data_IF_251602908588
#
_entry.id   IF_251602908588
#
_cell.length_a   1.000
_cell.length_b   1.000
_cell.length_c   1.000
_cell.angle_alpha   90.00
_cell.angle_beta   90.00
_cell.angle_gamma   90.00
#
_symmetry.space_group_name_H-M   'P 1'
#
loop_
_entity.id
_entity.type
_entity.pdbx_description
1 polymer ?
#
# COMPACT_ATOMS: atom_id res chain seq x y z
N UNK A 1 -22.05 17.41 -38.24
CA UNK A 1 -20.50 16.82 -37.47
C UNK A 1 -20.80 15.79 -36.45
N UNK A 2 -21.23 14.52 -37.12
CA UNK A 2 -21.15 13.38 -36.44
C UNK A 2 -20.69 11.96 -37.21
N UNK A 3 -19.48 11.52 -36.83
CA UNK A 3 -18.90 10.61 -37.76
C UNK A 3 -17.61 9.90 -36.90
N UNK A 4 -17.99 9.10 -36.05
CA UNK A 4 -17.46 8.47 -34.92
C UNK A 4 -18.41 7.33 -34.37
N UNK A 5 -19.04 6.89 -34.90
CA UNK A 5 -19.84 5.53 -34.02
C UNK A 5 -19.70 4.05 -34.53
N UNK A 6 -19.47 3.92 -35.61
CA UNK A 6 -19.46 2.33 -36.47
C UNK A 6 -18.66 1.31 -36.17
N UNK A 7 -17.36 1.81 -35.94
CA UNK A 7 -16.38 0.91 -36.23
C UNK A 7 -15.48 0.69 -35.17
N UNK A 8 -15.83 0.76 -33.78
CA UNK A 8 -15.30 0.15 -32.58
C UNK A 8 -16.12 -1.07 -31.79
N UNK A 9 -16.88 -1.85 -32.42
CA UNK A 9 -17.91 -2.89 -31.91
C UNK A 9 -17.40 -4.66 -32.77
N UNK A 10 -16.71 -4.49 -33.20
CA UNK A 10 -16.06 -5.98 -33.71
C UNK A 10 -14.70 -6.02 -33.30
N UNK A 11 -13.74 -4.80 -32.57
CA UNK A 11 -12.56 -5.89 -31.76
C UNK A 11 -12.85 -6.55 -30.58
N UNK A 12 -12.44 -7.84 -30.45
CA UNK A 12 -12.57 -8.61 -29.45
C UNK A 12 -11.88 -7.61 -28.50
N UNK A 13 -12.62 -7.50 -27.54
CA UNK A 13 -12.54 -7.41 -26.16
C UNK A 13 -11.52 -8.02 -25.43
N UNK A 14 -10.81 -7.27 -25.03
CA UNK A 14 -9.03 -8.29 -24.49
C UNK A 14 -9.66 -9.31 -23.21
N UNK A 15 -10.10 -10.23 -23.20
CA UNK A 15 -9.53 -11.22 -21.41
C UNK A 15 -9.53 -10.54 -20.68
N UNK A 16 -10.10 -9.41 -19.87
CA UNK A 16 -9.12 -8.91 -18.19
C UNK A 16 -9.87 -9.88 -17.24
N UNK A 17 -8.10 -10.47 -17.29
CA UNK A 17 -8.28 -11.75 -16.26
C UNK A 17 -7.36 -10.68 -15.03
N UNK A 18 -7.60 -10.69 -13.89
CA UNK A 18 -6.39 -9.89 -13.10
C UNK A 18 -7.30 -8.80 -12.31
N UNK A 19 -7.33 -8.57 -10.97
CA UNK A 19 -8.20 -7.85 -9.98
C UNK A 19 -9.66 -8.15 -9.81
N UNK A 20 -10.02 -9.35 -9.03
CA UNK A 20 -11.31 -9.50 -9.19
C UNK A 20 -11.79 -9.10 -8.25
N UNK A 21 -10.58 -9.20 -6.61
CA UNK A 21 -10.82 -8.29 -5.51
C UNK A 21 -11.47 -6.86 -5.42
N UNK A 22 -10.64 -6.01 -5.87
CA UNK A 22 -10.92 -4.94 -6.20
C UNK A 22 -12.06 -4.41 -6.65
N UNK A 23 -12.36 -5.59 -8.18
CA UNK A 23 -13.63 -5.15 -8.94
C UNK A 23 -14.68 -5.62 -7.92
N UNK A 24 -15.01 -6.59 -6.95
CA UNK A 24 -15.66 -6.96 -6.39
C UNK A 24 -16.20 -5.99 -5.40
N UNK A 25 -15.08 -5.43 -4.64
CA UNK A 25 -15.46 -4.20 -3.48
C UNK A 25 -15.70 -3.06 -3.87
N UNK A 26 -15.04 -2.47 -5.67
CA UNK A 26 -16.04 -1.68 -5.83
C UNK A 26 -17.12 -1.68 -6.40
N UNK A 27 -17.58 -2.71 -7.00
CA UNK A 27 -19.10 -3.41 -7.22
C UNK A 27 -20.04 -3.17 -5.84
N UNK A 28 -19.68 -3.55 -4.81
CA UNK A 28 -20.23 -3.72 -3.10
C UNK A 28 -20.27 -2.03 -3.28
N UNK A 29 -19.44 -1.21 -3.31
CA UNK A 29 -19.53 0.20 -2.77
C UNK A 29 -20.68 0.93 -3.94
N UNK A 30 -20.55 0.05 -5.08
CA UNK A 30 -21.22 0.70 -6.31
C UNK A 30 -22.92 0.41 -5.80
N UNK A 31 -23.45 -0.89 -5.70
CA UNK A 31 -24.78 -1.28 -4.78
C UNK A 31 -25.23 -0.63 -3.59
N UNK A 32 -24.14 -0.43 -2.56
CA UNK A 32 -24.62 0.46 -1.55
C UNK A 32 -25.01 1.56 -1.49
N UNK A 33 -24.46 2.57 -2.12
CA UNK A 33 -24.38 3.85 -2.86
C UNK A 33 -25.24 4.20 -3.55
N UNK A 34 -25.06 3.28 -4.49
CA UNK A 34 -26.52 3.57 -5.40
C UNK A 34 -27.77 3.14 -4.89
N UNK A 35 -27.74 2.20 -4.07
CA UNK A 35 -28.89 2.22 -3.66
C UNK A 35 -29.08 3.27 -1.61
N UNK A 36 -28.23 3.56 -1.62
CA UNK A 36 -28.12 5.03 -0.91
C UNK A 36 -29.39 6.19 -1.27
N UNK A 37 -28.85 6.47 -2.60
CA UNK A 37 -29.18 7.45 -3.60
C UNK A 37 -30.52 7.55 -4.01
N UNK A 38 -30.89 6.22 -4.11
CA UNK A 38 -32.10 5.79 -4.43
C UNK A 38 -33.62 6.28 -3.20
N UNK A 39 -32.94 6.36 -2.30
CA UNK A 39 -33.92 7.16 -1.00
C UNK A 39 -34.57 8.70 -1.35
N UNK A 40 -33.52 9.22 -2.32
CA UNK A 40 -33.73 10.45 -2.69
C UNK A 40 -33.82 10.83 -3.82
N UNK A 41 -33.41 10.46 -4.64
CA UNK A 41 -33.55 10.59 -6.48
C UNK A 41 -34.64 10.16 -6.71
N UNK A 42 -35.28 11.20 -8.05
CA UNK A 42 -37.10 11.20 -8.23
C UNK A 42 -36.20 11.26 -9.71
N UNK A 43 -36.92 10.29 -10.09
CA UNK A 43 -36.50 9.76 -11.68
C UNK A 43 -37.45 10.35 -12.67
N UNK A 44 -37.64 11.55 -12.80
CA UNK A 44 -39.05 12.24 -13.73
C UNK A 44 -37.74 12.98 -14.26
N UNK A 45 -38.06 13.74 -15.32
CA UNK A 45 -37.35 14.52 -16.35
C UNK A 45 -37.08 15.76 -16.19
N UNK A 46 -38.35 16.08 -15.27
CA UNK A 46 -38.35 17.64 -14.67
C UNK A 46 -37.48 17.80 -13.52
N UNK A 47 -37.70 16.58 -12.59
CA UNK A 47 -37.08 16.88 -11.23
C UNK A 47 -35.71 16.00 -11.07
N UNK A 48 -35.37 15.43 -11.59
CA UNK A 48 -33.70 14.51 -11.73
C UNK A 48 -32.84 15.27 -11.58
N UNK A 49 -32.83 16.49 -12.09
CA UNK A 49 -31.40 17.44 -11.87
C UNK A 49 -31.57 18.25 -9.91
N UNK A 50 -32.59 18.96 -10.19
CA UNK A 50 -32.86 19.01 -8.47
C UNK A 50 -32.81 18.54 -7.58
N UNK A 51 -33.45 16.63 -7.65
CA UNK A 51 -33.22 15.63 -6.46
C UNK A 51 -31.55 15.75 -6.55
N UNK A 52 -31.08 15.67 -7.30
CA UNK A 52 -29.04 15.03 -7.53
C UNK A 52 -28.68 16.40 -6.67
N UNK A 53 -28.99 17.90 -7.38
CA UNK A 53 -28.55 18.84 -6.58
C UNK A 53 -29.05 18.75 -4.93
N UNK A 54 -30.43 18.35 -4.61
CA UNK A 54 -30.61 18.06 -3.02
C UNK A 54 -29.66 17.44 -2.41
N UNK A 55 -29.19 16.07 -2.85
CA UNK A 55 -28.31 15.29 -2.49
C UNK A 55 -26.82 16.00 -2.52
N UNK A 56 -26.40 16.62 -3.02
CA UNK A 56 -24.94 17.09 -2.89
C UNK A 56 -25.17 18.65 -1.64
N UNK A 57 -26.36 19.21 -1.77
CA UNK A 57 -26.10 20.34 -1.05
C UNK A 57 -27.13 20.10 0.57
N UNK A 58 -28.26 19.26 0.41
CA UNK A 58 -28.81 19.49 1.72
C UNK A 58 -29.00 18.01 2.28
N UNK A 59 -29.11 16.83 1.57
CA UNK A 59 -28.68 15.32 2.32
C UNK A 59 -27.45 15.85 3.27
N UNK A 60 -27.41 15.35 4.46
CA UNK A 60 -26.51 14.66 5.02
C UNK A 60 -25.50 13.76 4.55
N UNK A 61 -23.99 14.18 4.64
CA UNK A 61 -23.29 12.81 3.55
C UNK A 61 -23.56 13.07 2.31
N UNK A 62 -24.35 13.34 1.64
CA UNK A 62 -25.20 12.72 0.39
C UNK A 62 -24.11 13.46 -0.70
N UNK A 63 -23.41 14.52 -0.47
CA UNK A 63 -22.33 15.63 -1.37
C UNK A 63 -21.17 13.97 -1.53
N UNK A 64 -20.97 13.35 -0.31
CA UNK A 64 -20.35 11.89 0.16
C UNK A 64 -20.37 10.98 -0.69
N UNK A 65 -21.60 10.66 -0.50
CA UNK A 65 -22.30 8.90 -0.96
C UNK A 65 -22.40 9.33 -2.40
N UNK A 66 -22.57 10.16 -3.19
CA UNK A 66 -23.03 10.58 -4.35
C UNK A 66 -20.98 11.08 -5.70
N UNK A 67 -20.59 11.60 -4.66
CA UNK A 67 -18.99 11.52 -5.07
C UNK A 67 -18.34 9.96 -4.97
N UNK A 68 -18.07 9.15 -3.61
CA UNK A 68 -18.17 7.66 -3.62
C UNK A 68 -19.14 7.04 -4.96
N UNK A 69 -20.00 7.33 -5.10
CA UNK A 69 -21.09 6.31 -6.37
C UNK A 69 -19.87 6.82 -8.23
N UNK A 70 -19.55 8.39 -7.66
CA UNK A 70 -19.40 8.13 -9.11
C UNK A 70 -17.76 7.93 -9.16
N UNK A 71 -16.86 8.23 -8.09
CA UNK A 71 -15.51 7.61 -7.79
C UNK A 71 -15.28 6.16 -8.09
N UNK A 72 -16.14 5.13 -7.76
CA UNK A 72 -16.05 3.77 -7.77
C UNK A 72 -16.26 3.63 -9.20
N UNK A 73 -17.25 4.43 -9.96
CA UNK A 73 -17.82 3.97 -11.32
C UNK A 73 -16.98 4.18 -12.22
N UNK A 74 -15.71 5.01 -12.00
CA UNK A 74 -14.54 5.32 -12.41
C UNK A 74 -13.52 4.44 -12.29
N UNK A 75 -13.60 3.52 -11.32
CA UNK A 75 -12.63 2.22 -11.07
C UNK A 75 -12.61 1.41 -12.02
N UNK A 76 -13.75 1.31 -12.28
CA UNK A 76 -14.37 0.26 -13.98
C UNK A 76 -13.74 1.09 -15.22
N UNK A 77 -13.13 1.89 -15.33
CA UNK A 77 -12.79 2.60 -16.41
C UNK A 77 -11.09 2.87 -16.55
N UNK A 78 -10.63 2.49 -17.96
CA UNK A 78 -9.19 2.88 -18.04
C UNK A 78 -9.00 4.64 -17.55
N UNK A 79 -8.43 4.97 -16.47
CA UNK A 79 -7.10 4.09 -16.89
C UNK A 79 -6.84 3.37 -14.87
N UNK A 80 -6.40 2.03 -14.83
CA UNK A 80 -6.22 1.40 -13.90
C UNK A 80 -4.94 2.06 -13.31
N UNK A 81 -3.98 2.95 -13.52
CA UNK A 81 -3.26 3.90 -13.07
C UNK A 81 -3.70 3.92 -11.31
N UNK A 82 -4.86 4.42 -11.15
CA UNK A 82 -5.41 5.27 -9.81
C UNK A 82 -5.88 4.37 -8.93
N UNK A 83 -6.37 2.85 -9.28
CA UNK A 83 -6.23 1.97 -8.10
C UNK A 83 -5.05 1.04 -7.86
N UNK A 84 -3.82 1.26 -8.66
CA UNK A 84 -2.05 0.90 -8.10
C UNK A 84 -1.62 1.99 -7.38
N UNK A 85 -2.01 3.17 -7.67
CA UNK A 85 -1.28 4.36 -6.74
C UNK A 85 -2.11 4.39 -5.61
N UNK A 86 -3.32 4.17 -5.30
CA UNK A 86 -4.11 3.89 -4.47
C UNK A 86 -3.78 3.13 -3.48
N UNK A 87 -4.16 1.47 -4.10
CA UNK A 87 -3.47 0.53 -3.31
C UNK A 87 -1.93 0.80 -2.71
N UNK A 88 -0.78 1.28 -3.78
CA UNK A 88 0.58 1.37 -2.97
C UNK A 88 0.59 2.53 -1.65
N UNK A 89 -0.18 3.62 -1.55
CA UNK A 89 -0.22 4.39 -0.55
C UNK A 89 -1.36 3.57 0.72
N UNK A 90 -1.93 2.67 0.46
CA UNK A 90 -2.76 1.68 1.49
C UNK A 90 -1.80 1.21 1.78
N UNK A 91 -0.51 0.38 1.05
CA UNK A 91 0.44 -0.34 1.70
C UNK A 91 1.29 0.37 2.32
N UNK A 92 1.82 1.31 2.34
CA UNK A 92 2.29 2.29 2.82
C UNK A 92 2.21 2.91 4.47
N UNK A 93 0.87 3.11 4.15
CA UNK A 93 -0.09 3.36 5.59
C UNK A 93 0.08 2.08 6.27
N UNK A 94 -0.18 1.16 5.96
CA UNK A 94 -0.43 -0.29 6.56
C UNK A 94 0.98 -0.52 6.89
N UNK A 95 1.77 -0.67 6.49
CA UNK A 95 3.46 -0.41 7.20
C UNK A 95 3.68 0.66 8.00
N UNK A 96 2.92 1.29 7.73
CA UNK A 96 3.24 2.35 9.07
C UNK A 96 2.52 2.34 10.14
N UNK A 97 1.61 1.71 10.14
CA UNK A 97 0.53 1.13 11.04
C UNK A 97 0.98 0.02 11.79
N UNK A 98 1.74 -0.91 10.83
CA UNK A 98 2.54 -1.92 11.51
C UNK A 98 3.72 -1.26 13.13
N UNK A 99 4.18 -0.27 12.37
CA UNK A 99 5.73 0.11 12.96
C UNK A 99 5.29 0.69 13.87
N UNK A 100 4.16 1.51 14.15
CA UNK A 100 3.11 1.85 15.19
C UNK A 100 3.09 1.10 16.02
N UNK A 101 2.24 0.33 15.85
CA UNK A 101 1.68 -0.98 16.43
C UNK A 101 2.87 -1.51 17.50
N UNK A 102 4.12 -2.01 17.07
CA UNK A 102 5.28 -2.39 17.80
C UNK A 102 5.78 -1.52 18.95
N UNK A 103 5.32 -0.32 18.64
CA UNK A 103 5.61 1.01 20.17
C UNK A 103 4.94 0.48 21.38
N UNK A 104 3.98 -0.11 21.11
CA UNK A 104 2.42 -0.13 22.50
C UNK A 104 3.23 -1.28 23.11
N UNK A 105 3.41 -2.46 22.72
CA UNK A 105 3.63 -3.11 24.17
C UNK A 105 4.95 -2.96 24.80
N UNK A 106 5.96 -2.02 24.34
CA UNK A 106 6.95 -1.54 25.14
C UNK A 106 7.84 -2.39 24.96
N UNK A 107 8.21 -3.94 24.78
CA UNK A 107 8.84 -5.03 24.63
C UNK A 107 10.14 -4.82 24.09
N UNK A 108 11.50 -5.36 24.15
CA UNK A 108 12.62 -5.17 23.74
C UNK A 108 12.85 -5.23 22.61
N UNK A 109 11.77 -6.19 21.29
CA UNK A 109 12.16 -5.71 19.98
C UNK A 109 11.25 -4.14 19.95
N UNK A 110 10.17 -3.57 20.14
CA UNK A 110 9.25 -2.50 19.92
C UNK A 110 10.15 -1.15 20.47
N UNK A 111 11.03 -1.22 21.21
CA UNK A 111 11.99 -0.19 21.96
C UNK A 111 12.86 0.09 20.93
N UNK A 112 13.38 -1.17 20.06
CA UNK A 112 14.82 -1.10 19.24
C UNK A 112 13.90 -0.45 17.87
N UNK A 113 13.11 -1.30 17.35
CA UNK A 113 12.45 -0.68 16.66
C UNK A 113 12.15 0.54 16.52
N UNK A 114 11.54 1.11 17.62
CA UNK A 114 11.43 3.08 17.00
C UNK A 114 12.52 3.49 17.36
N UNK A 115 13.76 2.98 17.73
CA UNK A 115 15.00 3.59 17.78
C UNK A 115 15.65 3.80 16.67
N UNK A 116 15.16 2.74 15.29
CA UNK A 116 16.11 2.63 14.12
C UNK A 116 14.76 3.20 13.12
N UNK A 117 13.70 3.84 13.23
CA UNK A 117 12.29 4.62 13.05
C UNK A 117 13.17 5.98 13.06
N UNK A 118 12.90 6.31 14.80
CA UNK A 118 13.32 7.60 14.72
C UNK A 118 15.03 8.16 14.44
N UNK A 119 16.21 7.08 14.09
CA UNK A 119 17.13 7.39 13.54
C UNK A 119 16.80 7.58 11.93
N UNK A 120 16.11 7.26 10.83
CA UNK A 120 15.91 7.69 9.94
C UNK A 120 15.72 9.33 9.28
N UNK A 121 14.96 9.97 10.14
CA UNK A 121 15.40 11.60 9.74
C UNK A 121 16.70 12.13 9.99
N UNK A 122 17.38 11.45 10.73
CA UNK A 122 18.89 11.91 11.28
C UNK A 122 19.84 11.75 10.28
N UNK A 123 19.11 11.06 8.99
CA UNK A 123 19.98 10.83 8.28
C UNK A 123 19.84 11.52 6.29
N UNK A 124 18.91 12.60 6.86
CA UNK A 124 18.63 13.42 5.80
C UNK A 124 18.99 14.89 5.89
N UNK A 125 19.78 15.72 5.59
CA UNK A 125 20.75 16.77 5.90
C UNK A 125 20.02 18.26 6.18
N UNK A 126 18.40 17.92 5.93
CA UNK A 126 17.94 19.14 6.32
C UNK A 126 17.05 19.12 7.74
N UNK A 127 17.65 19.12 8.04
CA UNK A 127 17.30 19.49 10.07
C UNK A 127 17.01 20.27 10.37
N UNK A 128 15.72 20.60 10.66
CA UNK A 128 15.15 21.34 11.67
C UNK A 128 13.66 21.28 11.51
N UNK A 129 13.15 21.16 10.73
CA UNK A 129 11.20 20.80 10.27
C UNK A 129 10.63 19.42 10.78
N UNK A 130 11.10 18.42 10.32
CA UNK A 130 10.65 17.19 10.56
C UNK A 130 10.76 16.41 11.70
N UNK A 131 11.56 16.77 13.04
CA UNK A 131 11.13 16.48 14.25
C UNK A 131 10.58 16.52 14.80
N UNK A 132 9.06 16.86 14.99
CA UNK A 132 8.01 17.07 15.78
C UNK A 132 6.83 16.67 14.98
N UNK A 133 7.35 15.47 14.29
CA UNK A 133 5.83 14.45 14.64
C UNK A 133 5.59 13.49 15.93
N UNK A 134 5.10 14.42 16.62
CA UNK A 134 4.41 13.87 18.39
C UNK A 134 3.54 12.64 17.78
N UNK A 135 4.09 11.50 18.25
CA UNK A 135 2.94 10.22 17.98
C UNK A 135 1.64 10.77 19.16
N UNK A 136 0.67 11.32 18.45
CA UNK A 136 -0.10 11.46 18.84
C UNK A 136 -1.82 11.20 18.64
N UNK A 137 -1.70 9.70 18.46
CA UNK A 137 -3.01 8.99 18.19
C UNK A 137 -3.08 7.62 18.55
N UNK A 138 -2.36 7.24 19.49
CA UNK A 138 -2.87 6.02 19.68
C UNK A 138 -4.21 5.55 19.59
N UNK A 139 -5.08 5.98 20.29
CA UNK A 139 -6.92 5.38 20.21
C UNK A 139 -7.72 4.75 19.14
N UNK A 140 -7.05 4.80 17.72
CA UNK A 140 -8.06 5.16 16.87
C UNK A 140 -7.60 3.38 15.86
N UNK A 141 -7.32 2.56 16.19
CA UNK A 141 -7.24 1.02 15.63
C UNK A 141 -6.99 0.14 17.29
N UNK A 142 -8.37 0.13 16.88
CA UNK A 142 -9.04 -1.75 17.72
C UNK A 142 -10.07 -2.29 16.93
N UNK A 143 -10.29 -2.33 15.45
CA UNK A 143 -10.89 -3.42 14.97
C UNK A 143 -10.16 -3.35 13.32
N UNK A 144 -9.43 -4.74 13.50
CA UNK A 144 -9.84 -5.52 12.23
C UNK A 144 -9.16 -6.66 12.62
N UNK A 145 -8.81 -7.09 13.78
CA UNK A 145 -8.09 -8.39 14.23
C UNK A 145 -8.50 -9.35 14.80
N UNK A 146 -9.09 -9.60 15.12
CA UNK A 146 -10.66 -10.24 16.17
C UNK A 146 -10.28 -11.65 15.95
N UNK A 147 -9.84 -12.05 14.92
CA UNK A 147 -10.03 -13.45 14.46
C UNK A 147 -8.69 -14.42 14.47
N UNK A 148 -7.31 -13.80 14.37
CA UNK A 148 -6.31 -13.94 14.73
C UNK A 148 -5.58 -13.94 15.66
N UNK A 149 -6.45 -12.89 16.48
CA UNK A 149 -6.19 -12.80 17.87
C UNK A 149 -6.02 -13.70 18.92
N UNK A 150 -7.60 -14.84 18.23
CA UNK A 150 -8.17 -15.78 19.42
C UNK A 150 -7.28 -16.76 19.22
N UNK A 151 -6.62 -17.16 18.07
CA UNK A 151 -5.98 -18.24 17.82
C UNK A 151 -4.67 -18.26 18.06
N UNK A 152 -4.31 -17.30 18.02
CA UNK A 152 -2.62 -16.96 18.30
C UNK A 152 -2.59 -15.97 18.37
N UNK A 153 -2.65 -16.05 20.41
CA UNK A 153 -2.30 -15.03 21.45
C UNK A 153 -1.29 -14.64 21.10
N UNK A 154 -0.70 -12.92 20.97
CA UNK A 154 0.35 -12.26 20.86
C UNK A 154 1.31 -12.38 22.17
N UNK A 155 2.37 -13.36 22.29
CA UNK A 155 3.28 -13.46 23.52
C UNK A 155 3.91 -12.28 23.67
N UNK A 156 3.79 -11.55 24.81
CA UNK A 156 4.12 -10.28 25.74
C UNK A 156 5.94 -10.61 25.39
N UNK A 157 6.84 -9.88 24.76
CA UNK A 157 8.17 -10.46 25.11
C UNK A 157 8.87 -9.46 26.11
N UNK A 158 10.12 -9.72 26.55
CA UNK A 158 10.70 -9.27 27.81
C UNK A 158 10.96 -7.42 27.86
N UNK A 159 10.07 -7.24 29.20
CA UNK A 159 10.31 -5.36 29.24
C UNK A 159 11.89 -5.26 28.30
N UNK A 160 12.08 -3.79 27.88
CA UNK A 160 12.71 -3.01 27.51
C UNK A 160 13.85 -2.80 28.31
N UNK A 161 15.19 -3.44 28.29
CA UNK A 161 16.08 -2.42 29.09
C UNK A 161 16.79 -1.81 27.71
N UNK A 162 17.02 -0.66 27.58
CA UNK A 162 17.51 0.89 27.00
C UNK A 162 19.12 0.47 27.17
N UNK A 163 19.95 -0.14 27.85
CA UNK A 163 21.24 -0.43 27.90
C UNK A 163 21.92 -1.99 27.68
N UNK A 164 21.04 -3.14 26.98
CA UNK A 164 20.81 -4.48 26.72
C UNK A 164 20.48 -4.23 25.31
N UNK A 165 21.36 -4.12 24.33
CA UNK A 165 20.91 -4.91 22.99
C UNK A 165 20.69 -6.25 22.42
N UNK A 166 20.02 -6.72 22.55
CA UNK A 166 19.80 -8.17 21.94
C UNK A 166 20.33 -8.56 21.08
N UNK A 167 21.60 -9.88 20.83
CA UNK A 167 22.37 -9.92 19.56
C UNK A 167 21.68 -10.17 18.35
N UNK A 168 20.65 -10.54 17.85
CA UNK A 168 19.92 -10.14 16.79
C UNK A 168 18.64 -9.62 17.06
N UNK A 169 18.07 -8.40 16.30
CA UNK A 169 17.05 -7.88 16.75
C UNK A 169 16.61 -8.08 15.30
N UNK A 170 15.68 -8.77 15.11
CA UNK A 170 14.79 -9.07 13.56
C UNK A 170 13.20 -8.18 13.25
N UNK A 171 13.00 -7.42 12.69
CA UNK A 171 11.41 -7.16 12.35
C UNK A 171 10.52 -8.28 12.29
N UNK A 172 9.18 -8.26 11.75
CA UNK A 172 8.78 -9.02 11.39
C UNK A 172 9.17 -9.48 9.93
N UNK A 173 8.79 -10.62 9.55
CA UNK A 173 9.11 -11.07 8.35
C UNK A 173 8.74 -10.51 7.31
N UNK A 174 7.73 -9.54 7.05
CA UNK A 174 7.82 -8.99 6.11
C UNK A 174 8.49 -7.25 5.68
N UNK A 175 8.97 -7.34 6.79
CA UNK A 175 9.95 -5.87 6.66
C UNK A 175 11.56 -7.05 6.69
N UNK A 176 11.64 -7.99 6.32
CA UNK A 176 13.16 -8.32 6.59
C UNK A 176 13.95 -8.10 5.18
N UNK A 177 13.42 -7.80 3.84
CA UNK A 177 13.95 -7.74 3.12
C UNK A 177 14.65 -5.87 3.21
N UNK A 178 13.73 -5.24 3.13
CA UNK A 178 14.31 -3.75 3.52
C UNK A 178 15.08 -3.62 4.50
N UNK A 179 15.06 -4.31 5.89
CA UNK A 179 15.69 -4.14 6.97
C UNK A 179 17.28 -4.36 6.65
N UNK A 180 17.17 -5.91 5.05
CA UNK A 180 18.10 -6.30 5.38
C UNK A 180 19.21 -4.99 4.12
N UNK A 181 18.41 -4.11 3.97
CA UNK A 181 19.63 -3.39 2.73
C UNK A 181 20.02 -2.16 3.86
N UNK A 182 19.24 -1.93 4.80
CA UNK A 182 19.72 -0.98 5.85
C UNK A 182 20.66 -1.58 6.19
N UNK A 183 20.94 -2.55 6.98
CA UNK A 183 22.04 -3.33 7.89
C UNK A 183 23.36 -3.66 6.61
N UNK A 184 22.99 -3.66 5.53
CA UNK A 184 24.03 -3.97 4.59
C UNK A 184 24.73 -3.19 4.22
N UNK A 185 24.07 -1.74 4.09
CA UNK A 185 24.76 -0.35 3.41
C UNK A 185 25.48 0.19 4.19
N UNK A 186 26.69 0.35 4.13
CA UNK A 186 27.72 1.40 5.37
C UNK A 186 27.22 2.84 5.45
N UNK A 187 26.79 3.52 4.29
CA UNK A 187 26.03 4.93 4.82
C UNK A 187 24.50 4.54 4.89
N UNK A 188 23.99 5.48 6.02
CA UNK A 188 22.70 5.53 6.44
C UNK A 188 22.02 6.52 5.38
N UNK A 189 22.23 7.19 5.17
CA UNK A 189 21.39 7.79 4.05
C UNK A 189 21.26 6.93 2.81
N UNK A 190 21.98 6.27 2.26
CA UNK A 190 21.80 5.24 0.73
C UNK A 190 21.01 4.36 1.47
N UNK A 191 21.03 3.97 2.48
CA UNK A 191 20.13 2.80 3.02
C UNK A 191 19.02 2.94 3.19
N UNK A 192 18.34 4.31 3.63
CA UNK A 192 17.18 5.38 3.58
C UNK A 192 16.62 5.24 2.68
N UNK A 193 17.40 5.84 1.24
CA UNK A 193 17.45 5.59 -0.03
C UNK A 193 16.62 4.86 -0.77
N UNK A 194 17.12 3.48 -0.22
CA UNK A 194 16.89 2.49 -0.99
C UNK A 194 15.74 1.76 -0.30
N UNK A 195 15.36 1.82 1.11
CA UNK A 195 14.06 1.50 1.65
C UNK A 195 13.22 2.38 0.85
N UNK A 196 12.90 3.54 0.91
CA UNK A 196 12.37 4.90 0.21
C UNK A 196 12.14 4.54 -1.62
N UNK A 197 13.03 4.09 -2.09
CA UNK A 197 12.81 3.49 -3.60
C UNK A 197 12.30 2.41 -3.99
N UNK A 198 12.08 1.66 -3.40
CA UNK A 198 11.24 0.56 -2.99
C UNK A 198 9.69 1.08 -3.57
N UNK A 199 8.35 1.32 -2.78
CA UNK A 199 7.36 1.43 -2.79
C UNK A 199 6.99 2.90 -3.43
N UNK A 200 8.41 3.41 -3.96
CA UNK A 200 8.41 4.59 -4.99
C UNK A 200 8.66 4.71 -6.48
N UNK A 201 9.51 3.23 -6.45
CA UNK A 201 9.33 2.26 -8.18
C UNK A 201 8.17 1.41 -7.82
N UNK A 202 7.65 0.94 -6.98
CA UNK A 202 6.21 0.60 -7.28
C UNK A 202 5.17 1.70 -8.19
N UNK A 203 5.22 2.99 -7.31
CA UNK A 203 4.28 3.85 -7.70
C UNK A 203 4.42 4.09 -9.43
N UNK A 204 5.89 4.14 -9.52
CA UNK A 204 5.95 4.29 -11.67
C UNK A 204 5.85 3.28 -12.45
N UNK A 205 5.74 2.24 -11.74
CA UNK A 205 5.33 1.04 -12.62
C UNK A 205 4.19 1.47 -13.57
N UNK A 206 2.87 1.84 -13.13
CA UNK A 206 1.75 1.76 -13.89
C UNK A 206 2.29 2.67 -15.03
N UNK A 207 3.10 3.86 -14.98
CA UNK A 207 3.16 4.61 -15.95
C UNK A 207 4.35 4.21 -16.65
N UNK A 208 4.94 3.10 -16.35
CA UNK A 208 6.03 2.55 -16.93
C UNK A 208 5.80 1.42 -18.28
N UNK A 209 4.89 0.91 -17.69
CA UNK A 209 3.96 -0.15 -18.48
C UNK A 209 2.76 -0.01 -19.27
N UNK A 210 1.91 1.58 -19.32
CA UNK A 210 1.34 2.33 -20.04
C UNK A 210 2.05 2.71 -21.79
N UNK A 211 3.59 2.44 -21.60
CA UNK A 211 4.23 2.39 -23.20
C UNK A 211 4.25 1.41 -23.80
N UNK A 212 3.58 0.13 -23.07
CA UNK A 212 3.83 -1.15 -24.24
C UNK A 212 2.13 -1.30 -24.32
N UNK A 213 1.76 -1.64 -25.26
CA UNK A 213 0.57 -2.05 -26.07
C UNK A 213 -0.05 -3.16 -25.64
N UNK A 214 0.37 -4.18 -25.25
CA UNK A 214 0.37 -5.94 -24.74
C UNK A 214 0.11 -5.81 -23.14
N UNK A 215 -0.61 -6.57 -23.02
CA UNK A 215 -0.74 -6.55 -21.31
C UNK A 215 -0.36 -8.27 -21.06
N UNK A 216 -0.29 -9.07 -21.82
CA UNK A 216 0.14 -10.20 -21.52
C UNK A 216 1.84 -10.35 -21.20
N UNK A 217 2.39 -11.12 -20.14
CA UNK A 217 3.17 -11.25 -19.22
C UNK A 217 4.04 -11.96 -20.58
N UNK A 218 3.72 -13.05 -21.27
CA UNK A 218 4.38 -13.52 -22.38
C UNK A 218 5.03 -13.10 -23.71
N UNK A 219 4.39 -12.05 -23.54
CA UNK A 219 4.67 -11.30 -24.99
C UNK A 219 5.84 -9.67 -24.21
N UNK A 220 5.90 -9.87 -22.92
CA UNK A 220 6.81 -8.49 -22.27
C UNK A 220 7.97 -9.39 -21.73
N UNK A 221 8.99 -10.22 -22.27
CA UNK A 221 10.02 -10.68 -21.37
C UNK A 221 10.70 -9.96 -20.42
N UNK A 222 11.14 -8.78 -21.35
CA UNK A 222 11.97 -7.32 -20.67
C UNK A 222 11.21 -7.24 -18.66
N UNK A 223 9.99 -6.67 -19.51
CA UNK A 223 9.43 -6.38 -17.86
C UNK A 223 9.16 -8.05 -16.83
N UNK A 224 8.66 -8.99 -17.69
CA UNK A 224 8.59 -10.22 -16.67
C UNK A 224 9.88 -10.65 -15.76
N UNK A 225 10.75 -10.66 -17.08
CA UNK A 225 12.19 -10.74 -16.29
C UNK A 225 12.86 -9.81 -15.63
N UNK A 226 12.79 -8.78 -15.18
CA UNK A 226 12.94 -7.86 -13.96
C UNK A 226 12.31 -8.05 -13.02
N UNK A 227 10.71 -7.98 -13.18
CA UNK A 227 9.81 -8.28 -12.17
C UNK A 227 10.27 -9.97 -11.74
N UNK A 228 10.85 -10.56 -12.09
CA UNK A 228 10.94 -12.14 -11.38
C UNK A 228 12.30 -11.91 -10.92
N UNK A 229 13.60 -11.17 -11.42
CA UNK A 229 14.35 -10.95 -10.75
C UNK A 229 14.49 -10.31 -9.15
N UNK A 230 13.75 -8.93 -9.89
CA UNK A 230 12.95 -8.48 -8.28
C UNK A 230 12.77 -9.40 -7.09
N UNK A 231 11.50 -10.41 -7.02
CA UNK A 231 11.34 -11.17 -6.70
C UNK A 231 12.17 -11.85 -5.94
N UNK A 232 13.02 -12.62 -6.93
CA UNK A 232 14.30 -13.20 -6.28
C UNK A 232 15.08 -12.49 -5.41
N UNK A 233 15.29 -11.52 -6.07
CA UNK A 233 16.36 -10.85 -4.86
C UNK A 233 16.26 -10.71 -3.55
N UNK A 234 14.19 -9.94 -3.33
CA UNK A 234 13.40 -9.64 -2.65
C UNK A 234 13.40 -10.83 -1.49
N UNK A 235 13.34 -11.81 -2.17
CA UNK A 235 13.61 -13.54 -1.11
C UNK A 235 14.84 -13.63 -0.65
N UNK A 236 15.91 -13.40 -1.51
CA UNK A 236 17.35 -13.40 -1.14
C UNK A 236 17.50 -12.41 -0.35
N UNK A 237 17.44 -11.25 -0.19
CA UNK A 237 17.29 -10.40 1.42
C UNK A 237 16.89 -10.69 2.57
N UNK A 238 15.77 -10.94 2.17
CA UNK A 238 14.88 -11.77 2.66
C UNK A 238 15.09 -13.00 3.98
N UNK A 239 16.04 -14.09 3.29
CA UNK A 239 16.82 -14.85 3.67
C UNK A 239 18.01 -14.35 4.34
N UNK A 240 18.88 -13.33 3.85
CA UNK A 240 20.22 -13.29 4.29
C UNK A 240 19.83 -12.21 5.85
N UNK A 241 18.68 -11.55 5.59
CA UNK A 241 18.09 -10.52 6.76
C UNK A 241 18.48 -11.91 8.27
N UNK A 242 18.22 -13.25 8.17
CA UNK A 242 18.15 -13.88 9.31
C UNK A 242 19.48 -14.62 9.41
N UNK A 243 20.34 -14.17 9.26
CA UNK A 243 21.95 -14.87 8.77
C UNK A 243 22.60 -13.79 9.59
N UNK A 244 24.20 -14.01 10.08
CA UNK A 244 24.95 -12.69 10.60
C UNK A 244 25.61 -12.16 9.70
N UNK A 245 26.13 -10.97 9.62
CA UNK A 245 26.22 -9.74 8.42
C UNK A 245 27.27 -10.22 7.53
N UNK A 246 28.13 -10.66 8.15
CA UNK A 246 29.44 -11.49 7.36
C UNK A 246 29.01 -12.37 6.54
N UNK A 247 27.73 -13.00 6.76
CA UNK A 247 27.04 -14.28 5.72
C UNK A 247 26.21 -13.97 5.13
N UNK A 248 25.34 -13.32 5.39
CA UNK A 248 23.97 -12.18 5.05
C UNK A 248 24.00 -11.69 3.70
N UNK A 249 24.74 -11.51 2.93
CA UNK A 249 25.06 -11.21 1.57
C UNK A 249 25.37 -12.54 0.39
N UNK A 250 26.43 -13.03 1.18
CA UNK A 250 26.28 -14.87 0.16
C UNK A 250 25.53 -15.98 0.76
N UNK A 251 24.86 -15.71 1.54
CA UNK A 251 24.00 -16.49 2.25
C UNK A 251 24.92 -17.70 2.43
N UNK A 252 26.25 -17.64 3.18
CA UNK A 252 27.35 -18.72 3.35
C UNK A 252 27.48 -19.46 2.53
N UNK A 253 27.36 -19.29 1.42
CA UNK A 253 27.94 -19.97 -0.04
C UNK A 253 29.06 -20.11 -0.37
N UNK A 254 29.48 -19.13 -0.09
CA UNK A 254 31.25 -18.80 -0.38
C UNK A 254 31.61 -17.83 0.76
#
# INVERSE_FOLDING_TARGET
>A
MATQTVEDSSKPRPKRTGAGGITLTCFLVQVATGFAMTFYYRPTVTEAFSSVQYIMTEANFGWLIQSVHRWSARGFKKPRELTWVTGVVLAVLTASFGVTGYSLPWDQIGYWAVKIVKGVPDAIPIKNWICHIRIHNQRCLRIQSTCLAVLEPSMIGEPADPFATPLEILPEWYFFPVFQILRTVPNKLLGVLLMVSVPTGLLTVPFLENVNKFQNPFRRPVATTVFLIGTVVALWLGIGATLPIDKSLTLGLF
#
